data_IF_458185245806
#
_entry.id   IF_458185245806
#
_cell.length_a   1.000
_cell.length_b   1.000
_cell.length_c   1.000
_cell.angle_alpha   90.00
_cell.angle_beta   90.00
_cell.angle_gamma   90.00
#
_symmetry.space_group_name_H-M   'P 1'
#
loop_
_entity.id
_entity.type
_entity.pdbx_description
1 polymer ?
#
# COMPACT_ATOMS: atom_id res chain seq x y z
N UNK A 1 -29.42 -7.87 -2.60
CA UNK A 1 -28.79 -8.79 -2.07
C UNK A 1 -29.29 -10.01 -1.46
N UNK A 2 -30.11 -10.99 -2.38
CA UNK A 2 -30.82 -11.98 -1.68
C UNK A 2 -30.08 -13.03 -0.88
N UNK A 3 -28.48 -13.25 -0.91
CA UNK A 3 -27.77 -13.71 0.18
C UNK A 3 -27.84 -13.04 1.43
N UNK A 4 -28.06 -11.85 1.58
CA UNK A 4 -28.30 -11.51 3.26
C UNK A 4 -28.68 -11.58 3.85
N UNK A 5 -29.97 -12.30 3.23
CA UNK A 5 -30.95 -12.73 4.24
C UNK A 5 -31.13 -13.76 4.24
N UNK A 6 -30.58 -14.87 3.72
CA UNK A 6 -30.68 -16.47 3.80
C UNK A 6 -29.45 -16.51 4.88
N UNK A 7 -27.95 -15.94 4.60
CA UNK A 7 -27.39 -15.95 5.48
C UNK A 7 -27.08 -15.38 6.61
N UNK A 8 -28.00 -14.70 6.77
CA UNK A 8 -27.96 -14.05 8.23
C UNK A 8 -27.85 -14.52 9.14
N UNK A 9 -28.59 -15.86 9.68
CA UNK A 9 -28.26 -16.43 10.52
C UNK A 9 -27.56 -17.40 10.87
N UNK A 10 -26.27 -17.05 9.67
CA UNK A 10 -25.29 -18.37 9.91
C UNK A 10 -23.88 -17.47 10.17
N UNK A 11 -23.71 -17.41 11.58
CA UNK A 11 -22.51 -16.31 11.54
C UNK A 11 -21.08 -16.95 11.33
N UNK A 12 -21.22 -18.26 11.33
CA UNK A 12 -20.20 -18.54 10.67
C UNK A 12 -19.56 -18.74 8.97
N UNK A 13 -20.49 -18.55 8.75
CA UNK A 13 -20.73 -18.61 6.52
C UNK A 13 -20.21 -17.08 6.64
N UNK A 14 -21.11 -16.35 7.59
CA UNK A 14 -20.77 -14.80 7.41
C UNK A 14 -18.90 -14.62 7.24
N UNK A 15 -18.63 -15.28 8.30
CA UNK A 15 -16.88 -15.22 8.92
C UNK A 15 -16.31 -15.69 7.54
N UNK A 16 -16.58 -17.22 7.60
CA UNK A 16 -15.92 -17.90 6.28
C UNK A 16 -15.66 -16.95 5.22
N UNK A 17 -16.79 -16.48 4.52
CA UNK A 17 -16.94 -15.34 3.55
C UNK A 17 -15.80 -14.14 3.84
N UNK A 18 -15.65 -13.21 4.89
CA UNK A 18 -15.16 -12.14 4.82
C UNK A 18 -13.45 -13.18 4.78
N UNK A 19 -13.07 -14.37 5.10
CA UNK A 19 -11.87 -14.89 5.46
C UNK A 19 -11.54 -15.04 3.94
N UNK A 20 -12.65 -15.58 3.25
CA UNK A 20 -12.59 -15.77 1.56
C UNK A 20 -11.52 -15.14 0.74
N UNK A 21 -12.54 -13.56 1.18
CA UNK A 21 -12.40 -12.35 0.32
C UNK A 21 -10.93 -11.66 0.50
N UNK A 22 -10.15 -11.91 2.09
CA UNK A 22 -9.27 -11.70 2.08
C UNK A 22 -8.15 -12.35 1.87
N UNK A 23 -8.40 -13.79 1.57
CA UNK A 23 -7.57 -14.52 0.74
C UNK A 23 -7.45 -14.20 -0.82
N UNK A 24 -8.41 -13.90 -1.29
CA UNK A 24 -8.43 -13.67 -2.40
C UNK A 24 -7.81 -12.22 -2.61
N UNK A 25 -7.95 -10.96 -1.88
CA UNK A 25 -6.91 -9.68 -1.75
C UNK A 25 -5.63 -10.15 -1.67
N UNK A 26 -5.32 -11.03 -0.83
CA UNK A 26 -3.54 -11.31 -0.55
C UNK A 26 -3.19 -12.25 -1.82
N UNK A 27 -3.96 -13.17 -2.55
CA UNK A 27 -3.88 -13.77 -3.81
C UNK A 27 -3.30 -12.99 -4.72
N UNK A 28 -4.02 -11.82 -5.20
CA UNK A 28 -3.93 -10.91 -6.05
C UNK A 28 -3.19 -9.91 -5.61
N UNK A 29 -2.71 -9.49 -4.69
CA UNK A 29 -1.40 -8.75 -4.49
C UNK A 29 -0.08 -9.03 -4.44
N UNK A 30 -0.23 -10.39 -3.90
CA UNK A 30 0.76 -10.93 -4.13
C UNK A 30 1.20 -11.79 -5.77
N UNK A 31 0.49 -11.91 -6.68
CA UNK A 31 0.68 -12.47 -8.26
C UNK A 31 0.93 -10.84 -8.77
N UNK A 32 0.66 -9.47 -8.18
CA UNK A 32 1.03 -8.57 -8.98
C UNK A 32 2.43 -8.07 -8.38
N UNK A 33 2.55 -8.19 -7.07
CA UNK A 33 3.99 -7.67 -6.39
C UNK A 33 5.26 -8.03 -7.20
N UNK A 34 5.02 -9.12 -7.67
CA UNK A 34 6.62 -8.36 -8.53
C UNK A 34 6.71 -7.90 -9.87
N UNK A 35 5.54 -7.12 -10.45
CA UNK A 35 5.78 -6.46 -11.38
C UNK A 35 5.83 -5.22 -10.89
N UNK A 36 4.62 -4.48 -9.64
CA UNK A 36 5.02 -3.18 -9.11
C UNK A 36 5.88 -3.41 -7.86
N UNK A 37 5.99 -1.86 -7.87
CA UNK A 37 6.94 -1.71 -6.50
C UNK A 37 6.29 -0.38 -5.82
N UNK A 38 6.20 -0.10 -4.50
CA UNK A 38 5.77 0.87 -3.86
C UNK A 38 6.99 2.10 -3.60
N UNK A 39 6.61 3.23 -3.48
CA UNK A 39 7.52 4.16 -3.16
C UNK A 39 6.56 5.29 -2.00
N UNK A 40 7.52 5.47 -0.80
CA UNK A 40 6.90 5.84 0.42
C UNK A 40 7.82 6.87 0.65
N UNK A 41 7.17 8.44 0.99
CA UNK A 41 7.72 9.05 0.78
C UNK A 41 7.04 9.60 2.19
N UNK A 42 8.33 10.20 3.33
CA UNK A 42 7.88 10.36 4.72
C UNK A 42 9.05 11.54 5.54
N UNK A 43 8.38 11.86 6.72
CA UNK A 43 9.38 12.92 7.31
C UNK A 43 9.32 12.17 7.90
N UNK A 44 10.84 12.18 8.71
CA UNK A 44 11.81 11.27 9.64
C UNK A 44 11.54 12.02 11.13
N UNK A 45 11.14 12.99 11.05
CA UNK A 45 11.13 14.06 12.48
C UNK A 45 9.22 13.54 12.38
N UNK A 46 8.78 13.18 12.19
CA UNK A 46 6.89 13.45 12.30
C UNK A 46 6.69 11.77 12.81
N UNK A 47 6.05 11.94 13.67
CA UNK A 47 6.01 10.94 14.78
C UNK A 47 4.68 10.26 13.75
N UNK A 48 3.34 10.58 13.27
CA UNK A 48 2.74 9.70 12.05
C UNK A 48 3.17 9.51 11.17
N UNK A 49 4.29 10.37 10.42
CA UNK A 49 5.29 9.05 9.35
C UNK A 49 5.72 8.05 9.69
N UNK A 50 6.22 8.13 11.15
CA UNK A 50 7.20 7.34 11.07
C UNK A 50 6.30 5.69 12.00
N UNK A 51 5.26 6.38 12.21
CA UNK A 51 4.38 5.04 12.49
C UNK A 51 3.86 4.36 11.00
N UNK A 52 3.23 4.98 10.07
CA UNK A 52 3.11 4.53 8.65
C UNK A 52 4.25 3.98 8.19
N UNK A 53 5.27 4.44 8.42
CA UNK A 53 6.54 3.96 8.26
C UNK A 53 6.90 1.63 8.54
N UNK A 54 5.99 2.13 9.38
CA UNK A 54 5.94 0.60 10.38
C UNK A 54 4.96 -0.11 9.74
N UNK A 55 3.93 0.44 8.95
CA UNK A 55 2.77 -0.30 8.44
C UNK A 55 3.21 -0.33 7.19
N UNK A 56 4.02 0.56 6.52
CA UNK A 56 3.97 -0.02 5.18
C UNK A 56 5.16 -1.38 5.15
N UNK A 57 6.26 -1.09 6.01
CA UNK A 57 7.39 -2.02 5.92
C UNK A 57 6.52 -2.93 6.15
N UNK A 58 5.88 -3.68 7.07
CA UNK A 58 4.91 -4.69 7.34
C UNK A 58 4.45 -5.48 6.12
N UNK A 59 3.76 -4.22 5.41
CA UNK A 59 3.05 -4.50 4.31
C UNK A 59 3.96 -5.36 2.88
N UNK A 60 4.35 -4.45 2.83
CA UNK A 60 5.76 -4.91 1.79
C UNK A 60 6.36 -6.26 2.22
N UNK A 61 6.90 -6.37 3.17
CA UNK A 61 7.12 -7.24 3.51
C UNK A 61 6.76 -8.83 3.77
N UNK A 62 4.84 -8.53 3.73
CA UNK A 62 3.76 -9.65 3.95
C UNK A 62 3.88 -10.09 2.74
N UNK A 63 3.57 -8.99 1.61
CA UNK A 63 2.79 -9.15 0.03
C UNK A 63 4.06 -9.38 -0.81
N UNK A 64 5.52 -9.19 0.03
CA UNK A 64 6.44 -9.52 -1.18
C UNK A 64 6.65 -8.12 -2.36
N UNK A 65 6.13 -7.30 -1.68
CA UNK A 65 6.13 -6.26 -2.54
C UNK A 65 7.72 -4.82 -2.46
N UNK A 66 8.25 -5.10 -3.24
CA UNK A 66 9.45 -3.76 -3.41
C UNK A 66 9.30 -2.59 -2.90
N UNK A 67 10.09 -1.84 -1.99
CA UNK A 67 9.83 -0.77 -1.31
C UNK A 67 11.00 0.13 -1.44
N UNK A 68 10.80 1.25 -2.16
CA UNK A 68 11.61 2.35 -1.56
C UNK A 68 11.21 3.50 -1.20
N UNK A 69 11.94 3.59 -0.19
CA UNK A 69 11.50 4.67 1.36
C UNK A 69 12.32 5.85 0.61
N UNK A 70 11.66 7.34 0.74
CA UNK A 70 12.43 8.48 0.55
C UNK A 70 12.28 9.09 1.61
N UNK A 71 13.28 9.39 2.57
CA UNK A 71 13.09 10.57 3.61
C UNK A 71 12.58 11.87 3.49
N UNK A 72 11.73 13.09 3.13
CA UNK A 72 11.95 14.09 2.67
C UNK A 72 12.56 15.66 3.66
N UNK A 73 12.84 14.92 4.93
CA UNK A 73 13.64 15.72 5.55
C UNK A 73 14.90 15.28 6.18
N UNK A 74 15.51 14.80 4.87
CA UNK A 74 16.87 13.89 5.53
C UNK A 74 16.71 13.04 6.42
N UNK A 75 15.59 12.90 7.26
CA UNK A 75 15.92 12.12 9.03
C UNK A 75 15.26 10.63 8.63
N UNK A 76 16.31 9.65 8.54
CA UNK A 76 16.02 8.34 8.48
C UNK A 76 14.78 7.81 9.45
N UNK A 77 13.82 6.87 9.39
CA UNK A 77 12.94 6.34 10.10
C UNK A 77 13.82 5.06 10.37
N UNK A 78 13.77 4.49 11.79
CA UNK A 78 14.00 3.49 12.40
C UNK A 78 13.53 2.52 11.79
N UNK A 79 12.35 2.42 11.53
CA UNK A 79 11.34 1.20 10.32
C UNK A 79 11.70 1.14 9.68
N UNK A 80 12.43 2.09 8.63
CA UNK A 80 13.24 2.06 7.31
C UNK A 80 14.27 2.90 7.05
N UNK A 81 15.28 1.63 7.55
CA UNK A 81 16.76 2.59 7.68
C UNK A 81 17.28 2.29 6.46
N UNK A 82 16.93 1.65 5.61
CA UNK A 82 17.43 1.78 4.29
C UNK A 82 17.14 2.55 3.36
N UNK A 83 15.96 3.84 3.88
CA UNK A 83 15.49 4.80 3.10
C UNK A 83 16.72 5.92 2.52
N UNK A 84 16.56 6.43 1.13
CA UNK A 84 17.17 7.15 1.47
C UNK A 84 16.67 8.82 1.50
N UNK A 85 16.96 9.56 0.93
CA UNK A 85 17.16 11.19 1.32
C UNK A 85 16.89 11.74 -0.17
N UNK A 86 15.43 12.60 0.00
CA UNK A 86 14.99 12.93 -1.07
C UNK A 86 16.30 13.53 -1.99
N UNK A 87 16.14 13.37 -3.14
CA UNK A 87 16.74 13.98 -4.35
C UNK A 87 16.16 14.60 -5.62
N UNK A 88 15.26 15.15 -5.35
CA UNK A 88 14.06 15.31 -6.18
C UNK A 88 12.73 14.42 -6.82
N UNK A 89 13.16 13.49 -5.97
CA UNK A 89 11.58 12.04 -6.18
C UNK A 89 10.23 12.90 -5.85
N UNK A 90 10.42 13.50 -4.79
CA UNK A 90 8.80 14.20 -4.50
C UNK A 90 8.42 14.98 -5.45
N UNK A 91 9.47 16.21 -5.82
CA UNK A 91 8.72 16.72 -6.70
C UNK A 91 8.56 16.67 -8.31
N UNK A 92 8.77 15.50 -8.40
CA UNK A 92 9.19 14.83 -9.81
C UNK A 92 7.99 13.92 -10.06
N UNK A 93 7.55 13.55 -8.66
CA UNK A 93 6.07 12.53 -8.22
C UNK A 93 4.95 13.82 -7.82
N UNK A 94 5.36 14.89 -7.52
CA UNK A 94 3.90 15.82 -7.57
C UNK A 94 3.22 15.32 -6.11
N UNK A 95 4.65 15.31 -4.80
CA UNK A 95 4.01 14.71 -3.80
C UNK A 95 3.73 15.84 -2.64
N UNK A 96 2.82 16.32 -1.98
CA UNK A 96 2.25 17.51 -1.60
C UNK A 96 2.10 17.24 -0.12
N UNK A 97 1.59 15.97 0.07
CA UNK A 97 1.81 15.54 1.33
C UNK A 97 1.84 14.65 1.99
N UNK A 98 2.31 14.44 3.42
CA UNK A 98 3.21 13.33 3.91
C UNK A 98 2.27 12.36 4.97
N UNK A 99 2.84 11.51 5.29
CA UNK A 99 3.60 10.66 4.28
C UNK A 99 2.28 10.27 3.14
N UNK A 100 3.51 9.89 2.30
CA UNK A 100 2.54 9.66 0.74
C UNK A 100 3.20 8.24 0.23
N UNK A 101 2.40 7.56 -0.27
CA UNK A 101 2.84 6.11 -0.89
C UNK A 101 2.13 6.18 -2.19
N UNK A 102 2.91 5.86 -2.86
CA UNK A 102 2.83 5.53 -4.63
C UNK A 102 2.71 3.62 -5.46
N UNK A 103 1.81 3.77 -6.25
CA UNK A 103 2.45 2.51 -6.93
C UNK A 103 3.05 2.58 -7.77
N UNK A 104 4.36 1.62 -8.36
CA UNK A 104 5.16 2.36 -9.36
C UNK A 104 5.21 1.18 -10.31
N UNK A 105 4.91 1.38 -11.72
CA UNK A 105 5.54 0.18 -12.46
C UNK A 105 6.74 0.48 -12.80
N UNK A 106 7.65 -0.36 -13.05
CA UNK A 106 8.70 0.45 -12.82
C UNK A 106 9.31 -0.17 -14.47
N UNK A 107 8.41 -1.17 -15.32
CA UNK A 107 8.65 -1.13 -16.80
C UNK A 107 8.03 0.03 -17.51
N UNK A 108 7.28 0.25 -16.99
CA UNK A 108 6.48 2.04 -17.88
C UNK A 108 6.62 3.30 -16.84
N UNK A 109 7.38 3.15 -16.22
CA UNK A 109 7.74 3.98 -15.14
C UNK A 109 6.22 4.93 -14.97
N UNK A 110 5.66 4.49 -14.93
CA UNK A 110 3.92 4.97 -14.24
C UNK A 110 3.60 4.83 -13.32
N UNK A 111 2.90 6.06 -12.20
CA UNK A 111 2.57 5.77 -10.80
C UNK A 111 1.38 6.18 -10.49
N UNK A 112 1.16 5.53 -9.54
CA UNK A 112 -0.33 5.92 -8.57
C UNK A 112 -0.22 6.11 -7.35
N UNK A 113 -1.17 7.23 -6.64
CA UNK A 113 -1.07 7.21 -5.92
C UNK A 113 -1.98 6.05 -4.97
N UNK A 114 -1.56 5.44 -4.19
CA UNK A 114 -1.75 4.90 -3.27
C UNK A 114 -2.43 4.77 -1.80
N UNK A 115 -1.66 5.72 -0.98
CA UNK A 115 -2.47 6.02 0.36
C UNK A 115 -1.42 7.49 0.24
N UNK A 116 -2.81 8.84 0.67
CA UNK A 116 -1.82 9.90 1.19
C UNK A 116 -2.32 9.97 3.01
N UNK A 117 -1.26 10.11 3.84
CA UNK A 117 -1.72 10.19 5.00
C UNK A 117 -1.46 8.79 5.86
N UNK A 118 -1.83 8.18 6.92
CA UNK A 118 -2.11 7.41 7.27
C UNK A 118 -2.80 6.52 6.98
N UNK A 119 -2.61 5.07 7.09
CA UNK A 119 -3.48 4.06 6.52
C UNK A 119 -3.00 2.71 7.24
N UNK A 120 -3.84 1.82 7.49
CA UNK A 120 -3.85 0.26 8.30
C UNK A 120 -3.19 -0.12 7.10
N UNK A 121 -2.99 -1.83 7.50
CA UNK A 121 -1.97 -2.38 6.67
C UNK A 121 -3.66 -3.37 5.69
N UNK A 122 -4.97 -2.92 6.82
CA UNK A 122 -5.73 -4.11 6.03
C UNK A 122 -6.41 -2.65 5.08
N UNK A 123 -6.58 -1.67 4.95
CA UNK A 123 -6.35 -0.41 4.35
C UNK A 123 -5.91 -0.35 3.08
N UNK A 124 -4.72 -0.48 3.28
CA UNK A 124 -3.87 -0.73 2.22
C UNK A 124 -4.03 -1.94 1.23
N UNK A 125 -4.42 -3.47 1.62
CA UNK A 125 -4.95 -4.14 1.06
C UNK A 125 -5.99 -3.87 0.13
N UNK A 126 -7.24 -3.24 0.99
CA UNK A 126 -8.23 -2.56 -0.09
C UNK A 126 -7.87 -2.21 -1.13
N UNK A 127 -6.86 -0.56 -1.03
CA UNK A 127 -6.52 0.63 -1.64
C UNK A 127 -5.53 -0.01 -2.97
N UNK A 128 -5.31 -1.24 -2.50
CA UNK A 128 -4.29 -1.76 -3.84
C UNK A 128 -5.27 -2.56 -4.54
N UNK A 129 -6.03 -3.41 -4.07
CA UNK A 129 -6.87 -3.77 -5.23
C UNK A 129 -7.51 -3.16 -6.06
N UNK A 130 -8.10 -1.65 -5.30
CA UNK A 130 -8.74 -0.62 -6.25
C UNK A 130 -8.22 -0.04 -7.16
N UNK A 131 -6.76 0.33 -7.00
CA UNK A 131 -5.78 1.10 -7.57
C UNK A 131 -5.24 0.28 -8.84
N UNK A 132 -5.05 -0.78 -8.72
CA UNK A 132 -4.80 -2.32 -9.78
C UNK A 132 -5.86 -2.38 -10.88
N UNK A 133 -7.11 -2.32 -10.84
CA UNK A 133 -7.94 -1.86 -11.29
C UNK A 133 -7.92 -0.76 -12.30
N UNK A 134 -7.69 0.76 -12.01
CA UNK A 134 -7.32 1.74 -12.84
C UNK A 134 -5.54 1.45 -13.57
N UNK A 135 -4.87 0.74 -12.90
CA UNK A 135 -3.84 1.08 -13.18
C UNK A 135 -3.42 0.25 -14.36
N UNK A 136 -3.98 -1.05 -14.32
CA UNK A 136 -3.77 -1.82 -15.47
C UNK A 136 -5.53 -2.35 -15.75
N UNK A 137 -5.99 -1.52 -16.56
CA UNK A 137 -7.43 -2.07 -16.55
C UNK A 137 -7.81 -3.04 -17.59
N UNK A 138 -6.98 -3.19 -18.93
CA UNK A 138 -6.97 -4.14 -20.09
C UNK A 138 -6.52 -5.75 -19.62
N UNK A 139 -6.10 -6.00 -18.01
CA UNK A 139 -6.44 -7.52 -17.62
C UNK A 139 -7.36 -8.31 -17.73
#
# INVERSE_FOLDING_TARGET
LDYNVKRSHYNGTVEARLTEEKKVQSAVISQVAQRYGLFFFYRGNNAVDNLMAGVIRAFCEDRGISLMAVSVDGKLSDQLPQSSPDSGQAEKMRVTHFPATFLVDPKTHQWQPLAWGFMSHDDLDRQMVSVLTHFAPDY
#
